data_IF_230423325216
#
_entry.id   IF_230423325216
#
_cell.length_a   1.000
_cell.length_b   1.000
_cell.length_c   1.000
_cell.angle_alpha   90.00
_cell.angle_beta   90.00
_cell.angle_gamma   90.00
#
_symmetry.space_group_name_H-M   'P 1'
#
loop_
_entity.id
_entity.type
_entity.pdbx_description
1 polymer ?
#
# COMPACT_ATOMS: atom_id res chain seq x y z
N UNK A 1 24.75 -11.60 13.61
CA UNK A 1 23.40 -11.54 13.24
C UNK A 1 23.24 -10.66 12.19
N UNK A 2 23.14 -11.09 10.88
CA UNK A 2 22.97 -10.49 9.69
C UNK A 2 21.98 -9.85 9.07
N UNK A 3 21.82 -8.70 9.61
CA UNK A 3 20.40 -7.86 9.59
C UNK A 3 20.32 -7.53 8.38
N UNK A 4 19.79 -8.35 7.24
CA UNK A 4 19.55 -8.40 5.79
C UNK A 4 18.66 -6.81 5.61
N UNK A 5 19.46 -5.74 5.27
CA UNK A 5 18.70 -4.71 4.93
C UNK A 5 17.77 -5.14 3.59
N UNK A 6 16.53 -6.09 3.81
CA UNK A 6 15.90 -6.41 2.54
C UNK A 6 14.84 -4.71 2.43
N UNK A 7 13.82 -4.96 1.90
CA UNK A 7 12.75 -4.25 1.35
C UNK A 7 11.52 -5.00 1.37
N UNK A 8 10.40 -4.45 1.58
CA UNK A 8 9.25 -4.72 1.46
C UNK A 8 8.71 -3.57 0.41
N UNK A 9 8.30 -4.03 -0.74
CA UNK A 9 6.80 -3.48 -1.39
C UNK A 9 5.33 -3.67 -0.90
N UNK A 10 4.61 -2.99 -0.47
CA UNK A 10 3.50 -3.45 -0.23
C UNK A 10 2.58 -2.64 -0.94
N UNK A 11 1.16 -3.24 -1.44
CA UNK A 11 0.43 -3.38 -2.42
C UNK A 11 -1.07 -2.80 -1.41
N UNK A 12 -1.74 -1.84 -1.08
CA UNK A 12 -3.11 -1.97 -1.02
C UNK A 12 -4.10 -1.97 -1.98
N UNK A 13 -4.76 -2.91 -1.82
CA UNK A 13 -5.66 -2.74 -3.09
C UNK A 13 -7.17 -2.58 -2.44
N UNK A 14 -7.91 -1.40 -2.55
CA UNK A 14 -8.75 -0.75 -2.00
C UNK A 14 -10.08 -0.77 -3.06
N UNK A 15 -11.18 -1.31 -2.61
CA UNK A 15 -12.99 -1.70 -3.43
C UNK A 15 -13.96 -0.90 -2.72
N UNK A 16 -14.37 0.05 -3.46
CA UNK A 16 -15.81 0.90 -3.03
C UNK A 16 -16.89 0.50 -3.53
N UNK A 17 -17.74 0.57 -3.26
CA UNK A 17 -19.06 -0.28 -3.81
C UNK A 17 -20.02 1.30 -3.31
N UNK A 18 -21.47 1.11 -3.72
CA UNK A 18 -22.36 2.12 -3.70
C UNK A 18 -22.26 3.55 -4.23
N UNK A 19 -23.08 4.20 -3.27
CA UNK A 19 -23.06 5.52 -3.87
C UNK A 19 -22.11 6.39 -3.98
N UNK A 20 -20.89 5.94 -3.02
CA UNK A 20 -19.57 6.38 -3.07
C UNK A 20 -18.49 6.14 -3.92
N UNK A 21 -18.75 5.20 -4.68
CA UNK A 21 -18.31 4.43 -6.09
C UNK A 21 -18.42 5.55 -7.06
N UNK A 22 -19.66 5.72 -6.97
CA UNK A 22 -20.64 6.12 -8.32
C UNK A 22 -20.31 7.70 -8.07
N UNK A 23 -20.28 8.27 -7.23
CA UNK A 23 -19.78 9.76 -6.70
C UNK A 23 -18.43 10.42 -7.11
N UNK A 24 -17.36 9.27 -6.25
CA UNK A 24 -16.10 9.86 -6.11
C UNK A 24 -15.09 9.28 -6.94
N UNK A 25 -15.39 7.98 -7.22
CA UNK A 25 -14.76 6.67 -7.79
C UNK A 25 -15.12 6.08 -9.37
N UNK A 26 -15.86 6.76 -9.59
CA UNK A 26 -16.21 6.75 -10.84
C UNK A 26 -15.06 7.38 -11.89
N UNK A 27 -14.29 8.06 -11.42
CA UNK A 27 -13.07 8.73 -12.38
C UNK A 27 -12.04 9.00 -10.93
N UNK A 28 -10.83 9.45 -11.77
CA UNK A 28 -10.17 9.64 -10.53
C UNK A 28 -10.22 11.37 -10.77
N UNK A 29 -10.97 12.39 -9.15
CA UNK A 29 -10.41 13.52 -9.59
C UNK A 29 -9.48 13.97 -8.36
N UNK A 30 -9.43 15.10 -8.09
CA UNK A 30 -8.82 16.17 -6.96
C UNK A 30 -9.63 15.52 -5.77
N UNK A 31 -10.88 15.74 -6.28
CA UNK A 31 -12.09 15.27 -4.71
C UNK A 31 -12.01 13.94 -4.15
N UNK A 32 -12.02 12.96 -5.48
CA UNK A 32 -11.42 11.12 -4.94
C UNK A 32 -10.19 11.68 -4.45
N UNK A 33 -9.01 11.83 -4.63
CA UNK A 33 -7.57 11.84 -3.69
C UNK A 33 -8.05 12.08 -2.47
N UNK A 34 -8.72 13.30 -2.45
CA UNK A 34 -9.13 13.97 -1.05
C UNK A 34 -9.74 12.84 -0.16
N UNK A 35 -11.04 12.42 -0.61
CA UNK A 35 -12.18 11.53 -0.13
C UNK A 35 -11.41 9.98 0.26
N UNK A 36 -10.11 9.82 -0.42
CA UNK A 36 -9.38 8.43 -0.31
C UNK A 36 -8.62 8.73 0.67
N UNK A 37 -7.92 9.86 1.10
CA UNK A 37 -6.73 10.29 1.90
C UNK A 37 -7.46 10.03 3.45
N UNK A 38 -9.01 10.82 3.41
CA UNK A 38 -10.10 10.59 4.67
C UNK A 38 -10.48 8.74 5.04
N UNK A 39 -10.06 8.47 3.87
CA UNK A 39 -10.32 7.05 3.98
C UNK A 39 -9.41 6.19 5.13
N UNK A 40 -8.27 6.52 4.33
CA UNK A 40 -7.17 6.18 4.55
C UNK A 40 -6.70 6.71 6.10
N UNK A 41 -7.06 7.76 6.35
CA UNK A 41 -7.08 7.94 7.92
C UNK A 41 -8.04 7.73 8.78
N UNK A 42 -9.26 7.41 8.30
CA UNK A 42 -10.13 6.43 9.35
C UNK A 42 -9.61 4.88 9.44
N UNK A 43 -8.96 4.62 8.29
CA UNK A 43 -8.48 3.12 8.69
C UNK A 43 -7.35 3.35 9.27
N UNK A 44 -6.75 4.53 9.89
CA UNK A 44 -5.12 4.64 10.48
C UNK A 44 -4.04 4.01 9.60
N UNK A 45 -4.53 4.05 8.12
CA UNK A 45 -3.22 4.04 7.16
C UNK A 45 -2.32 5.03 6.55
N UNK A 46 -1.16 5.05 6.73
CA UNK A 46 -0.33 5.74 6.27
C UNK A 46 -0.78 6.22 4.83
N UNK A 47 -0.59 7.47 4.51
CA UNK A 47 -1.06 8.03 3.27
C UNK A 47 0.29 7.96 1.89
N UNK A 48 -0.25 6.79 0.80
CA UNK A 48 1.01 6.86 -0.09
C UNK A 48 1.44 7.98 -0.91
N UNK A 49 2.35 8.17 -1.82
CA UNK A 49 2.70 9.11 -2.54
C UNK A 49 1.40 9.58 -3.70
N UNK A 50 0.59 10.41 -4.39
CA UNK A 50 0.15 10.47 -5.25
C UNK A 50 0.36 9.44 -6.39
N UNK A 51 1.48 9.67 -7.08
CA UNK A 51 2.50 9.16 -7.94
C UNK A 51 2.53 7.67 -7.93
N UNK A 52 1.98 6.73 -6.79
CA UNK A 52 2.01 5.72 -6.12
C UNK A 52 0.58 5.29 -5.85
N UNK A 53 -0.48 5.95 -6.26
CA UNK A 53 -1.87 6.05 -5.80
C UNK A 53 -2.37 5.60 -7.77
N UNK A 54 -3.11 4.24 -8.07
CA UNK A 54 -3.67 4.13 -9.05
C UNK A 54 -4.85 3.95 -8.93
N UNK A 55 -6.16 4.33 -9.63
CA UNK A 55 -7.53 4.45 -10.26
C UNK A 55 -7.36 3.13 -11.42
N UNK A 56 -7.87 2.10 -10.83
CA UNK A 56 -7.52 1.30 -11.50
C UNK A 56 -8.77 1.06 -12.73
N UNK A 57 -10.30 0.77 -11.76
CA UNK A 57 -11.41 0.92 -12.54
C UNK A 57 -12.47 1.26 -11.11
N UNK A 58 -13.88 1.62 -11.70
CA UNK A 58 -14.88 2.40 -11.27
C UNK A 58 -14.90 1.50 -9.68
N UNK A 59 -14.34 2.26 -8.45
CA UNK A 59 -14.80 2.15 -7.40
C UNK A 59 -12.76 1.56 -7.18
N UNK A 60 -12.37 1.06 -7.76
CA UNK A 60 -11.54 0.12 -7.61
C UNK A 60 -9.71 0.90 -7.42
N UNK A 61 -9.10 1.24 -6.06
CA UNK A 61 -8.21 2.18 -5.73
C UNK A 61 -6.62 1.28 -5.56
N UNK A 62 -5.60 1.15 -6.15
CA UNK A 62 -4.39 0.49 -5.89
C UNK A 62 -3.43 1.73 -5.22
N UNK A 63 -2.44 1.87 -3.93
CA UNK A 63 -1.66 2.41 -3.54
C UNK A 63 -0.36 1.52 -3.53
N UNK A 64 0.05 1.73 -3.71
CA UNK A 64 1.76 1.35 -3.35
C UNK A 64 2.86 2.12 -2.44
N UNK A 65 3.20 0.89 -1.77
CA UNK A 65 4.75 1.67 -0.81
C UNK A 65 5.89 1.12 -1.02
N UNK A 66 6.71 1.67 -1.96
CA UNK A 66 7.97 0.65 -2.69
C UNK A 66 8.63 0.97 -1.22
N UNK A 67 9.65 0.32 -1.00
CA UNK A 67 11.20 0.02 -0.33
C UNK A 67 10.71 0.11 1.39
N UNK A 68 9.81 -0.48 1.71
CA UNK A 68 9.16 -0.50 3.26
C UNK A 68 10.33 -1.33 3.84
N UNK A 69 10.87 -0.90 4.79
CA UNK A 69 11.61 -1.82 5.84
C UNK A 69 11.16 -2.36 6.21
N UNK A 70 12.32 -3.91 6.15
CA UNK A 70 11.43 -5.37 7.05
C UNK A 70 10.86 -5.39 8.50
N UNK A 71 11.28 -4.22 9.09
CA UNK A 71 11.24 -3.77 10.07
C UNK A 71 11.06 -2.53 10.83
N UNK A 72 9.80 -2.38 11.37
CA UNK A 72 9.46 -0.82 12.00
C UNK A 72 7.96 -0.32 11.93
N UNK A 73 7.85 1.03 12.79
CA UNK A 73 6.73 1.86 12.96
C UNK A 73 5.34 1.97 11.85
N UNK A 74 6.22 1.70 10.91
CA UNK A 74 5.29 1.77 9.53
C UNK A 74 4.85 0.38 8.92
N UNK A 75 5.63 -1.02 9.21
CA UNK A 75 5.13 -1.90 8.46
C UNK A 75 4.36 -2.41 9.68
N UNK A 76 4.40 -2.26 11.13
CA UNK A 76 3.86 -2.96 11.86
C UNK A 76 2.36 -1.67 11.75
N UNK A 77 2.21 -0.54 11.74
CA UNK A 77 1.07 0.50 11.34
C UNK A 77 -0.07 -0.24 10.30
N UNK A 78 0.66 -0.67 8.95
CA UNK A 78 -0.37 -1.48 8.08
C UNK A 78 -0.20 -2.63 8.29
N UNK A 79 -0.18 -3.52 9.04
CA UNK A 79 0.03 -4.55 9.27
C UNK A 79 -0.93 -5.01 10.49
N UNK A 80 -0.69 -3.88 11.75
CA UNK A 80 -1.99 -4.00 12.74
C UNK A 80 -3.90 -3.11 12.02
N UNK A 81 -3.21 -2.44 10.99
CA UNK A 81 -4.09 -1.45 10.53
C UNK A 81 -5.22 -2.94 9.61
N UNK A 82 -4.35 -3.48 9.22
CA UNK A 82 -5.16 -4.08 7.67
C UNK A 82 -5.14 -5.47 8.44
N UNK A 83 -4.95 -6.67 9.40
CA UNK A 83 -5.25 -7.49 10.02
C UNK A 83 -7.02 -7.94 9.78
N UNK A 84 -7.31 -8.51 8.27
CA UNK A 84 -8.84 -8.05 8.72
C UNK A 84 -9.44 -9.21 8.84
N UNK A 85 -8.77 -10.49 9.18
CA UNK A 85 -9.38 -11.75 10.14
C UNK A 85 -9.79 -11.66 11.76
N UNK A 86 -9.18 -10.55 12.27
CA UNK A 86 -9.67 -10.45 13.75
C UNK A 86 -10.30 -8.77 14.51
N UNK A 87 -10.23 -8.13 13.81
CA UNK A 87 -10.41 -6.82 13.67
C UNK A 87 -12.03 -6.36 13.62
N UNK A 88 -12.54 -6.31 14.10
CA UNK A 88 -14.03 -6.33 13.92
C UNK A 88 -14.56 -4.72 13.82
N UNK A 89 -13.85 -3.93 14.60
CA UNK A 89 -13.79 -2.67 14.76
C UNK A 89 -13.07 -1.98 12.93
N UNK A 90 -12.11 -2.63 12.58
CA UNK A 90 -11.84 -2.42 11.02
C UNK A 90 -12.68 -2.72 10.19
N UNK A 91 -13.63 -3.74 9.98
CA UNK A 91 -14.73 -4.18 9.26
C UNK A 91 -15.66 -3.22 9.27
N UNK A 92 -15.98 -2.48 10.64
CA UNK A 92 -17.46 -1.96 10.44
C UNK A 92 -16.53 -0.61 10.12
N UNK A 93 -15.73 0.12 10.29
CA UNK A 93 -15.02 1.26 9.41
C UNK A 93 -15.09 1.22 8.30
N UNK A 94 -14.56 -0.25 7.89
CA UNK A 94 -14.87 -0.45 5.74
C UNK A 94 -16.26 -0.19 5.56
N UNK A 95 -17.21 -1.19 6.57
CA UNK A 95 -18.49 -0.83 5.82
C UNK A 95 -19.16 0.44 6.18
N UNK A 96 -18.87 1.37 7.16
CA UNK A 96 -19.49 2.75 7.30
C UNK A 96 -19.02 3.77 6.00
N UNK A 97 -17.40 3.65 5.73
CA UNK A 97 -16.94 4.03 4.41
C UNK A 97 -17.07 3.81 3.16
N UNK A 98 -17.87 2.53 2.70
CA UNK A 98 -18.41 2.05 1.57
C UNK A 98 -17.19 1.32 1.33
N UNK A 99 -16.21 0.60 1.77
CA UNK A 99 -15.45 -0.21 1.12
C UNK A 99 -15.61 -2.00 1.62
N UNK A 100 -15.96 -2.07 0.11
CA UNK A 100 -16.24 -3.68 0.51
C UNK A 100 -14.79 -5.13 0.36
N UNK A 101 -13.79 -4.28 -0.33
CA UNK A 101 -12.87 -5.27 -0.12
C UNK A 101 -11.35 -4.11 0.15
N UNK A 102 -10.75 -4.75 1.21
CA UNK A 102 -9.47 -3.74 1.62
C UNK A 102 -8.25 -4.98 1.51
N UNK A 103 -7.33 -5.16 0.91
CA UNK A 103 -6.38 -6.46 0.81
C UNK A 103 -5.01 -5.71 0.28
N UNK A 104 -4.41 -6.12 1.17
CA UNK A 104 -2.76 -5.58 2.01
C UNK A 104 -1.89 -7.08 1.01
N UNK A 105 -1.16 -7.02 0.35
CA UNK A 105 -0.08 -7.63 -0.51
C UNK A 105 1.20 -7.14 -0.02
N UNK A 106 1.98 -7.95 0.68
CA UNK A 106 3.56 -7.86 1.01
C UNK A 106 4.37 -8.47 0.34
N UNK A 107 5.51 -8.10 -0.71
CA UNK A 107 6.16 -8.73 -1.24
C UNK A 107 7.84 -8.13 -0.65
N UNK A 108 8.49 -9.22 -0.33
CA UNK A 108 10.06 -9.05 -0.34
C UNK A 108 10.49 -8.84 -1.63
N UNK A 109 11.38 -7.82 -1.73
CA UNK A 109 12.52 -7.73 -2.78
C UNK A 109 13.52 -8.26 -1.30
N UNK A 110 14.47 -9.20 -1.94
CA UNK A 110 15.63 -9.82 -1.44
C UNK A 110 16.96 -8.97 -2.74
N UNK A 111 17.59 -7.65 -2.19
CA UNK A 111 18.24 -7.16 -2.47
C UNK A 111 19.84 -8.21 -2.85
N UNK A 112 19.80 -8.05 -4.38
CA UNK A 112 20.83 -8.89 -4.56
C UNK A 112 21.73 -7.33 -5.01
N UNK A 113 23.06 -7.50 -3.47
CA UNK A 113 23.46 -6.76 -3.90
C UNK A 113 24.59 -6.89 -5.06
N UNK A 114 24.50 -5.91 -5.73
CA UNK A 114 25.04 -5.42 -7.23
C UNK A 114 26.87 -5.64 -6.85
N UNK A 115 27.52 -6.76 -6.72
CA UNK A 115 28.68 -6.62 -6.05
C UNK A 115 29.51 -5.68 -7.44
N UNK A 116 30.30 -5.07 -7.13
CA UNK A 116 30.60 -4.03 -8.18
C UNK A 116 31.52 -5.10 -8.92
N UNK A 117 31.68 -5.04 -10.30
CA UNK A 117 32.44 -5.36 -11.05
C UNK A 117 33.58 -4.79 -11.80
N UNK A 118 34.68 -5.39 -10.69
CA UNK A 118 35.81 -4.78 -11.08
C UNK A 118 36.36 -5.76 -12.13
N UNK A 119 36.47 -5.09 -13.40
CA UNK A 119 37.52 -5.63 -14.54
C UNK A 119 38.62 -5.69 -14.17
N UNK A 120 39.06 -6.98 -14.21
CA UNK A 120 40.48 -7.43 -14.07
C UNK A 120 41.24 -7.28 -15.42
N UNK A 121 41.90 -5.95 -16.07
CA UNK A 121 42.82 -5.60 -16.91
C UNK A 121 43.86 -6.57 -16.54
N UNK A 122 43.77 -7.59 -17.76
CA UNK A 122 45.39 -8.21 -17.57
C UNK A 122 45.97 -7.94 -18.79
N UNK A 123 46.61 -7.03 -18.88
CA UNK A 123 47.81 -6.63 -20.36
C UNK A 123 48.85 -8.17 -20.35
N UNK A 124 48.99 -8.75 -21.74
CA UNK A 124 49.75 -9.95 -21.77
C UNK A 124 51.13 -9.29 -21.67
#
# INVERSE_FOLDING_TARGET
MSHGLGYHEITLLVRYDGVKATQYFSKWTQESDRVFREDLTALRLPHPKRENTTFLSYGYIQSIWPSVPKSGPFLNQIQRGISPNENREFKKVCAELYITSCTVKVRCEESILLLPRHTMNIPL
#
